data_IF_222049086345
#
_entry.id   IF_222049086345
#
_cell.length_a   1.000
_cell.length_b   1.000
_cell.length_c   1.000
_cell.angle_alpha   90.00
_cell.angle_beta   90.00
_cell.angle_gamma   90.00
#
_symmetry.space_group_name_H-M   'P 1'
#
loop_
_entity.id
_entity.type
_entity.pdbx_description
1 polymer ?
#
# COMPACT_ATOMS: atom_id res chain seq x y z
N UNK A 1 -6.68 9.48 46.58
CA UNK A 1 -5.70 9.61 45.38
C UNK A 1 -6.78 9.13 44.63
N UNK A 2 -7.78 10.74 44.53
CA UNK A 2 -9.32 10.06 43.48
C UNK A 2 -8.92 10.35 41.84
N UNK A 3 -8.63 9.13 41.26
CA UNK A 3 -8.94 9.14 39.85
C UNK A 3 -9.22 9.93 38.86
N UNK A 4 -9.23 11.22 38.04
CA UNK A 4 -10.28 12.18 37.98
C UNK A 4 -10.57 11.81 36.31
N UNK A 5 -11.82 11.50 36.38
CA UNK A 5 -12.72 10.92 35.73
C UNK A 5 -12.37 11.63 33.78
N UNK A 6 -11.71 12.79 33.90
CA UNK A 6 -11.15 13.34 32.22
C UNK A 6 -10.34 12.30 32.07
N UNK A 7 -9.46 11.92 33.10
CA UNK A 7 -8.29 11.29 32.32
C UNK A 7 -8.42 9.82 31.91
N UNK A 8 -9.74 9.21 32.83
CA UNK A 8 -10.08 7.97 32.19
C UNK A 8 -11.07 8.02 30.82
N UNK A 9 -11.57 8.86 30.50
CA UNK A 9 -12.00 9.10 28.94
C UNK A 9 -11.29 9.18 28.20
N UNK A 10 -10.18 9.82 28.30
CA UNK A 10 -8.53 10.25 27.20
C UNK A 10 -7.74 8.71 27.47
N UNK A 11 -7.97 8.00 28.54
CA UNK A 11 -7.26 6.38 28.11
C UNK A 11 -8.26 5.43 27.64
N UNK A 12 -9.94 5.59 27.37
CA UNK A 12 -10.41 5.08 26.90
C UNK A 12 -11.01 4.09 25.06
N UNK A 13 -9.94 5.36 24.46
CA UNK A 13 -9.60 5.23 22.96
C UNK A 13 -8.10 4.47 22.68
N UNK A 14 -7.66 4.97 23.57
CA UNK A 14 -6.00 3.95 24.18
C UNK A 14 -6.61 2.56 24.11
N UNK A 15 -7.44 2.13 25.39
CA UNK A 15 -7.79 0.91 25.66
C UNK A 15 -8.68 0.00 24.62
N UNK A 16 -9.40 0.64 23.71
CA UNK A 16 -10.01 0.64 22.43
C UNK A 16 -9.49 -0.32 21.27
N UNK A 17 -8.14 0.82 20.91
CA UNK A 17 -7.08 0.50 20.00
C UNK A 17 -6.13 -0.48 20.47
N UNK A 18 -6.30 -0.96 21.61
CA UNK A 18 -5.52 -2.16 22.41
C UNK A 18 -6.31 -3.24 22.39
N UNK A 19 -7.99 -3.33 21.79
CA UNK A 19 -9.04 -4.15 21.27
C UNK A 19 -8.07 -5.63 21.26
N UNK A 20 -7.41 -6.07 20.55
CA UNK A 20 -6.20 -7.46 20.17
C UNK A 20 -5.72 -7.98 21.23
N UNK A 21 -5.06 -7.12 21.94
CA UNK A 21 -4.11 -7.27 23.11
C UNK A 21 -5.12 -8.08 24.16
N UNK A 22 -6.57 -7.12 24.12
CA UNK A 22 -7.52 -7.89 25.63
C UNK A 22 -7.86 -8.94 25.72
N UNK A 23 -7.92 -8.73 23.66
CA UNK A 23 -8.76 -10.22 23.46
C UNK A 23 -7.36 -11.57 23.56
N UNK A 24 -6.53 -11.30 23.30
CA UNK A 24 -5.00 -12.28 23.66
C UNK A 24 -5.34 -12.79 25.31
N UNK A 25 -4.70 -11.28 26.20
CA UNK A 25 -5.00 -11.60 27.31
C UNK A 25 -6.03 -12.22 27.90
N UNK A 26 -7.60 -11.94 27.46
CA UNK A 26 -8.31 -12.72 28.12
C UNK A 26 -8.34 -14.40 27.50
N UNK A 27 -8.57 -14.44 26.40
CA UNK A 27 -8.15 -16.09 26.26
C UNK A 27 -6.47 -16.55 27.01
N UNK A 28 -5.98 -16.11 27.39
CA UNK A 28 -4.78 -16.34 28.46
C UNK A 28 -5.09 -16.65 30.01
N UNK A 29 -6.06 -15.54 30.23
CA UNK A 29 -6.44 -15.76 31.25
C UNK A 29 -7.65 -16.99 31.94
N UNK A 30 -8.43 -16.96 30.95
CA UNK A 30 -9.86 -18.20 30.56
C UNK A 30 -8.54 -19.24 30.89
N UNK A 31 -7.82 -19.73 29.86
CA UNK A 31 -7.26 -20.81 29.63
C UNK A 31 -6.53 -21.09 31.30
N UNK A 32 -5.77 -20.25 32.26
CA UNK A 32 -5.74 -20.33 33.29
C UNK A 32 -6.43 -20.36 34.45
N UNK A 33 -6.92 -19.76 34.21
CA UNK A 33 -8.46 -20.00 35.03
C UNK A 33 -8.99 -21.48 34.95
N UNK A 34 -8.91 -22.36 33.84
CA UNK A 34 -9.73 -23.66 33.82
C UNK A 34 -8.83 -24.69 33.78
N UNK A 35 -7.42 -23.87 33.95
CA UNK A 35 -6.29 -25.26 33.58
C UNK A 35 -6.10 -25.05 35.52
N UNK A 36 -5.85 -23.98 36.55
CA UNK A 36 -5.47 -24.04 37.83
C UNK A 36 -6.68 -23.64 38.90
N UNK A 37 -7.61 -24.30 38.13
CA UNK A 37 -9.09 -24.74 39.28
C UNK A 37 -8.97 -25.79 39.97
N UNK A 38 -8.90 -25.70 41.17
CA UNK A 38 -8.67 -26.87 42.40
C UNK A 38 -9.25 -28.31 41.68
N UNK A 39 -8.27 -29.06 42.49
CA UNK A 39 -8.79 -30.68 41.74
C UNK A 39 -9.20 -30.35 40.22
N UNK A 40 -8.57 -30.06 39.35
CA UNK A 40 -8.42 -30.03 37.70
C UNK A 40 -7.88 -31.55 37.47
N UNK A 41 -7.81 -32.59 36.51
CA UNK A 41 -7.87 -33.32 36.42
C UNK A 41 -6.43 -33.17 35.05
N UNK A 42 -5.45 -33.98 35.26
CA UNK A 42 -4.44 -33.81 33.98
C UNK A 42 -4.81 -33.65 32.92
N UNK A 43 -5.78 -34.37 32.42
CA UNK A 43 -6.14 -34.69 30.89
C UNK A 43 -7.03 -33.14 30.52
N UNK A 44 -7.62 -32.20 31.39
CA UNK A 44 -8.19 -31.33 31.40
C UNK A 44 -7.21 -30.58 31.15
N UNK A 45 -5.76 -30.33 31.90
CA UNK A 45 -4.81 -28.84 31.69
C UNK A 45 -4.20 -29.34 30.75
N UNK A 46 -4.04 -30.77 29.94
CA UNK A 46 -3.10 -30.70 28.67
C UNK A 46 -4.23 -30.78 27.56
N UNK A 47 -5.77 -30.67 27.38
CA UNK A 47 -6.35 -30.70 26.26
C UNK A 47 -6.40 -29.10 26.32
N UNK A 48 -6.63 -28.21 27.36
CA UNK A 48 -6.69 -26.63 27.45
C UNK A 48 -5.38 -25.92 26.76
N UNK A 49 -4.07 -26.52 26.94
CA UNK A 49 -2.88 -26.28 26.27
C UNK A 49 -2.66 -26.74 24.95
N UNK A 50 -3.13 -27.75 24.15
CA UNK A 50 -3.61 -28.27 23.23
C UNK A 50 -4.29 -27.03 22.51
N UNK A 51 -5.80 -27.07 22.86
CA UNK A 51 -6.72 -25.91 22.22
C UNK A 51 -5.88 -24.76 22.26
N UNK A 52 -5.41 -24.31 23.27
CA UNK A 52 -4.47 -22.98 23.00
C UNK A 52 -3.63 -22.81 22.00
N UNK A 53 -2.79 -23.98 21.71
CA UNK A 53 -1.68 -23.96 20.68
C UNK A 53 -2.16 -24.17 19.61
N UNK A 54 -3.20 -24.81 18.78
CA UNK A 54 -4.47 -25.14 17.64
C UNK A 54 -5.17 -23.25 17.79
N UNK A 55 -5.31 -22.66 18.78
CA UNK A 55 -6.02 -21.15 18.40
C UNK A 55 -4.75 -20.37 18.26
N UNK A 56 -3.32 -20.48 18.52
CA UNK A 56 -2.05 -20.00 18.03
C UNK A 56 -2.00 -19.76 16.85
N UNK A 57 -0.65 -21.49 16.51
CA UNK A 57 -0.93 -21.58 14.98
C UNK A 57 -1.90 -20.65 14.34
N UNK A 58 -3.30 -21.26 14.58
CA UNK A 58 -4.35 -20.40 13.67
C UNK A 58 -4.36 -18.90 13.29
N UNK A 59 -3.79 -18.40 14.40
CA UNK A 59 -3.51 -16.83 14.50
C UNK A 59 -2.34 -16.55 14.17
N UNK A 60 -1.53 -17.19 14.02
CA UNK A 60 0.51 -17.28 12.96
C UNK A 60 -0.15 -17.18 11.90
N UNK A 61 -1.10 -18.47 11.77
CA UNK A 61 -1.32 -18.79 10.08
C UNK A 61 -2.12 -17.58 8.97
N UNK A 62 -3.39 -16.61 9.83
CA UNK A 62 -3.99 -15.66 9.71
C UNK A 62 -2.99 -14.29 9.75
N UNK A 63 -2.49 -14.20 10.28
CA UNK A 63 -1.31 -12.85 10.86
C UNK A 63 -0.78 -12.92 9.47
N UNK A 64 -0.17 -14.16 9.28
CA UNK A 64 0.84 -14.30 7.89
C UNK A 64 0.07 -13.93 6.70
N UNK A 65 -1.24 -14.69 6.90
CA UNK A 65 -2.29 -14.55 6.01
C UNK A 65 -2.61 -13.33 5.09
N UNK A 66 -2.69 -12.21 6.51
CA UNK A 66 -3.05 -10.71 6.44
C UNK A 66 -2.18 -9.70 5.61
N UNK A 67 -1.10 -10.56 5.92
CA UNK A 67 0.32 -9.76 5.77
C UNK A 67 0.49 -10.10 3.99
N UNK A 68 0.32 -11.46 3.76
CA UNK A 68 0.02 -11.49 2.03
C UNK A 68 -0.88 -10.92 1.14
N UNK A 69 -2.05 -11.11 1.87
CA UNK A 69 -2.86 -9.97 1.21
C UNK A 69 -2.45 -8.91 0.94
N UNK A 70 -2.09 -8.15 2.39
CA UNK A 70 -1.67 -6.74 1.68
C UNK A 70 -0.30 -6.61 0.40
N UNK A 71 0.58 -7.51 0.15
CA UNK A 71 1.18 -7.61 -0.89
C UNK A 71 0.48 -8.06 -2.24
N UNK A 72 -1.26 -8.06 -2.11
CA UNK A 72 -1.48 -8.02 -3.58
C UNK A 72 -1.38 -9.90 -3.69
N UNK A 73 -0.85 -10.80 -2.75
CA UNK A 73 -0.86 -12.24 -3.04
C UNK A 73 -2.10 -13.05 -2.04
N UNK A 74 -2.78 -14.11 -3.10
CA UNK A 74 -3.75 -14.67 -2.90
C UNK A 74 -3.54 -15.13 -1.27
N UNK A 75 -4.32 -14.98 -0.53
CA UNK A 75 -4.40 -15.49 1.00
C UNK A 75 -4.40 -16.66 0.94
N UNK A 76 -3.53 -17.36 2.10
CA UNK A 76 -3.58 -18.90 2.39
C UNK A 76 -5.05 -19.55 2.30
N UNK A 77 -6.09 -18.94 2.65
CA UNK A 77 -7.33 -18.87 2.50
C UNK A 77 -7.90 -19.19 1.20
N UNK A 78 -7.49 -18.16 0.36
CA UNK A 78 -7.91 -18.08 -0.98
C UNK A 78 -7.05 -19.06 -1.42
N UNK A 79 -6.23 -19.43 -1.50
CA UNK A 79 -5.08 -20.84 -2.14
C UNK A 79 -5.62 -22.12 -1.91
N UNK A 80 -6.20 -22.22 -0.61
CA UNK A 80 -7.12 -23.39 -0.13
C UNK A 80 -8.12 -23.46 -0.34
N UNK A 81 -9.31 -22.44 -0.85
CA UNK A 81 -10.47 -22.03 -1.28
C UNK A 81 -10.14 -22.42 -3.23
N UNK A 82 -9.45 -22.32 -3.27
CA UNK A 82 -8.39 -22.33 -5.10
C UNK A 82 -8.20 -23.60 -5.05
N UNK A 83 -7.52 -24.34 -4.24
CA UNK A 83 -7.24 -25.86 -4.44
C UNK A 83 -8.56 -26.60 -3.99
N UNK A 84 -9.20 -25.88 -3.27
CA UNK A 84 -10.59 -26.82 -3.01
C UNK A 84 -11.53 -26.75 -4.65
N UNK A 85 -11.38 -25.22 -4.68
CA UNK A 85 -12.38 -24.92 -6.54
C UNK A 85 -11.76 -25.85 -7.73
N UNK A 86 -9.96 -25.67 -7.19
CA UNK A 86 -9.26 -26.78 -8.15
C UNK A 86 -9.66 -28.32 -8.72
N UNK A 87 -10.25 -28.51 -7.39
CA UNK A 87 -10.90 -30.01 -7.33
C UNK A 87 -11.51 -30.55 -8.41
N UNK A 88 -11.59 -31.15 -8.96
CA UNK A 88 -11.35 -31.48 -10.89
C UNK A 88 -13.04 -31.80 -10.99
N UNK A 89 -13.92 -32.03 -10.34
CA UNK A 89 -15.16 -32.55 -10.14
C UNK A 89 -16.02 -31.14 -10.46
N UNK A 90 -15.22 -29.88 -10.12
CA UNK A 90 -16.29 -28.59 -9.72
C UNK A 90 -16.50 -27.71 -11.05
N UNK A 91 -15.65 -27.39 -12.20
CA UNK A 91 -16.15 -26.43 -12.89
C UNK A 91 -14.84 -26.10 -14.38
N UNK A 92 -14.81 -25.90 -15.19
CA UNK A 92 -14.44 -25.23 -16.48
C UNK A 92 -14.74 -24.16 -16.73
N UNK A 93 -13.60 -23.20 -16.71
CA UNK A 93 -14.23 -21.69 -17.78
C UNK A 93 -13.05 -21.08 -18.50
N UNK A 94 -13.47 -21.22 -19.62
CA UNK A 94 -12.24 -20.32 -20.38
C UNK A 94 -12.66 -18.78 -19.80
N UNK A 95 -11.07 -17.96 -20.14
CA UNK A 95 -10.62 -16.84 -20.20
C UNK A 95 -10.38 -15.94 -21.80
N UNK A 96 -11.51 -15.37 -21.65
CA UNK A 96 -11.13 -14.05 -23.43
C UNK A 96 -10.34 -12.96 -22.80
N UNK A 97 -9.35 -12.64 -23.48
CA UNK A 97 -8.65 -11.54 -22.77
C UNK A 97 -8.52 -10.94 -24.15
N UNK A 98 -8.97 -9.56 -23.77
CA UNK A 98 -9.65 -8.25 -24.66
C UNK A 98 -8.04 -7.22 -24.96
N UNK A 99 -7.57 -7.43 -25.35
CA UNK A 99 -6.20 -6.11 -25.90
C UNK A 99 -6.79 -4.99 -26.44
N UNK A 100 -6.35 -3.80 -25.41
CA UNK A 100 -6.99 -2.57 -26.03
C UNK A 100 -5.45 -1.82 -26.28
N UNK A 101 -5.14 -1.40 -27.20
CA UNK A 101 -3.87 -0.37 -27.47
C UNK A 101 -4.61 0.86 -28.00
N UNK A 102 -3.99 2.27 -27.15
CA UNK A 102 -4.38 3.47 -27.64
C UNK A 102 -3.18 3.95 -28.06
N UNK A 103 -3.41 4.76 -29.38
CA UNK A 103 -2.52 5.41 -30.12
C UNK A 103 -2.85 6.75 -30.13
N UNK A 104 -2.22 7.52 -29.54
CA UNK A 104 -1.73 9.36 -29.79
C UNK A 104 -1.04 9.98 -30.58
N UNK A 105 -2.02 10.72 -31.40
CA UNK A 105 -1.56 11.16 -32.25
C UNK A 105 -0.84 12.61 -32.36
N UNK A 106 0.60 13.05 -32.96
CA UNK A 106 1.11 13.82 -33.13
C UNK A 106 0.65 15.19 -33.81
N UNK A 107 0.57 16.38 -33.55
CA UNK A 107 -0.12 17.05 -34.75
C UNK A 107 1.41 18.37 -35.08
N UNK A 108 1.78 18.61 -36.03
CA UNK A 108 2.99 18.98 -36.35
C UNK A 108 2.65 21.18 -36.49
N UNK A 109 3.38 21.07 -36.71
CA UNK A 109 3.14 22.77 -36.87
C UNK A 109 3.39 23.10 -37.69
N UNK A 110 3.50 23.77 -38.81
CA UNK A 110 4.31 24.45 -40.12
C UNK A 110 4.79 25.94 -39.92
N UNK A 111 5.72 26.08 -40.35
CA UNK A 111 5.86 27.98 -40.50
C UNK A 111 6.23 28.36 -41.50
N UNK A 112 5.41 29.75 -42.55
CA UNK A 112 5.92 29.54 -43.71
C UNK A 112 6.86 31.44 -43.96
N UNK A 113 7.92 31.30 -44.10
CA UNK A 113 8.81 32.54 -44.23
C UNK A 113 8.58 33.12 -45.44
N UNK A 114 8.48 34.34 -45.50
CA UNK A 114 8.29 35.54 -46.98
C UNK A 114 9.37 36.40 -46.85
N UNK A 115 10.51 35.56 -48.00
CA UNK A 115 11.76 36.97 -47.91
C UNK A 115 11.66 37.84 -49.32
N UNK A 116 11.44 38.88 -48.76
CA UNK A 116 11.56 40.03 -49.89
C UNK A 116 12.65 40.33 -50.36
N UNK A 117 12.67 40.48 -52.27
CA UNK A 117 13.44 40.22 -53.48
C UNK A 117 13.33 41.50 -54.25
N UNK A 118 14.57 42.20 -54.06
CA UNK A 118 14.74 43.65 -54.84
C UNK A 118 13.92 43.73 -56.07
N UNK A 119 13.72 42.55 -56.68
CA UNK A 119 13.09 42.86 -58.35
C UNK A 119 14.24 42.63 -59.58
N UNK A 120 13.67 42.79 -60.43
CA UNK A 120 14.27 42.81 -61.88
C UNK A 120 15.29 44.02 -62.05
N UNK A 121 16.83 44.09 -62.12
CA UNK A 121 17.46 45.31 -61.88
C UNK A 121 17.01 46.25 -61.44
N UNK A 122 17.62 46.02 -59.99
CA UNK A 122 17.00 46.78 -58.82
C UNK A 122 18.38 48.33 -58.45
N UNK A 123 17.89 49.10 -58.40
CA UNK A 123 18.73 50.21 -58.23
C UNK A 123 19.30 49.63 -56.74
N UNK A 124 20.21 50.52 -56.16
CA UNK A 124 20.79 50.72 -55.04
C UNK A 124 19.90 51.01 -53.96
N UNK A 125 19.33 51.65 -53.96
CA UNK A 125 18.26 52.31 -53.02
C UNK A 125 17.35 50.89 -52.62
N UNK A 126 16.76 50.09 -53.64
CA UNK A 126 15.64 49.37 -54.03
C UNK A 126 15.83 47.88 -53.03
N UNK A 127 17.32 47.60 -53.15
CA UNK A 127 18.52 46.48 -52.53
C UNK A 127 18.21 47.03 -50.66
N UNK A 128 18.33 48.29 -50.52
CA UNK A 128 18.43 48.64 -49.27
C UNK A 128 16.79 48.74 -48.22
N UNK A 129 15.87 49.13 -48.91
CA UNK A 129 14.55 48.52 -48.50
C UNK A 129 14.47 47.14 -48.44
N UNK A 130 14.92 46.69 -49.47
CA UNK A 130 14.58 45.15 -49.24
C UNK A 130 15.19 44.52 -48.16
N UNK A 131 16.75 45.01 -48.34
CA UNK A 131 17.46 44.39 -46.95
C UNK A 131 16.83 44.78 -45.34
N UNK A 132 16.60 46.16 -45.80
CA UNK A 132 15.75 47.02 -44.14
C UNK A 132 14.27 46.46 -43.66
N UNK A 133 13.70 45.58 -44.82
CA UNK A 133 12.50 44.81 -44.70
C UNK A 133 12.70 43.71 -43.91
N UNK A 134 13.49 42.91 -44.51
CA UNK A 134 14.25 41.76 -44.71
C UNK A 134 14.54 41.44 -43.07
N UNK A 135 15.51 42.27 -42.23
CA UNK A 135 16.14 42.64 -40.94
C UNK A 135 14.55 43.04 -40.10
N UNK A 136 13.72 43.35 -40.32
CA UNK A 136 12.65 44.28 -39.67
C UNK A 136 11.47 42.81 -39.40
N UNK A 137 12.18 41.57 -40.33
CA UNK A 137 11.18 40.59 -40.34
C UNK A 137 11.52 39.38 -39.75
N UNK A 138 13.34 39.60 -39.99
CA UNK A 138 13.65 38.65 -38.67
C UNK A 138 13.86 39.08 -37.22
N UNK A 139 13.73 40.75 -37.17
CA UNK A 139 13.86 40.50 -35.89
C UNK A 139 12.56 40.25 -35.36
N UNK A 140 10.91 40.71 -36.10
CA UNK A 140 9.42 39.93 -35.15
C UNK A 140 9.63 38.85 -35.31
N UNK A 141 10.21 37.91 -36.29
CA UNK A 141 10.36 36.40 -36.04
C UNK A 141 10.79 35.88 -35.02
N UNK A 142 12.24 36.33 -34.53
CA UNK A 142 12.83 36.02 -33.16
C UNK A 142 12.30 36.62 -32.11
N UNK A 143 11.77 37.64 -32.36
CA UNK A 143 10.68 38.03 -30.98
C UNK A 143 9.73 36.79 -30.60
N UNK A 144 9.05 36.67 -31.61
CA UNK A 144 7.82 35.94 -31.69
C UNK A 144 8.64 34.68 -31.13
N UNK A 145 9.38 34.44 -31.80
CA UNK A 145 9.98 32.71 -31.52
C UNK A 145 10.30 32.84 -29.70
N UNK A 146 11.14 33.92 -29.40
CA UNK A 146 11.21 33.92 -27.83
C UNK A 146 9.92 33.73 -26.96
N UNK A 147 9.59 34.64 -27.83
CA UNK A 147 8.12 34.73 -26.81
C UNK A 147 7.32 32.73 -26.55
N UNK A 148 7.12 32.46 -28.13
CA UNK A 148 6.58 30.95 -27.88
C UNK A 148 7.75 29.74 -27.02
N UNK A 149 9.03 30.37 -27.23
CA UNK A 149 9.89 29.60 -26.17
C UNK A 149 9.92 29.73 -25.01
N UNK A 150 9.43 31.02 -24.92
CA UNK A 150 8.87 31.05 -23.08
C UNK A 150 7.76 30.56 -22.50
N UNK A 151 7.15 30.64 -23.67
CA UNK A 151 5.52 29.85 -23.16
C UNK A 151 5.31 28.50 -22.81
N UNK A 152 6.22 27.87 -23.94
CA UNK A 152 6.45 26.57 -23.78
C UNK A 152 7.62 25.78 -22.41
N UNK A 153 8.37 26.64 -22.11
CA UNK A 153 9.65 26.48 -20.84
C UNK A 153 8.42 26.66 -19.87
N UNK A 154 7.58 27.71 -19.99
CA UNK A 154 6.42 27.87 -18.60
C UNK A 154 5.41 26.60 -18.64
N UNK A 155 5.08 26.16 -19.87
CA UNK A 155 4.19 24.83 -19.65
C UNK A 155 4.90 23.51 -19.08
N UNK A 156 6.19 23.62 -20.03
CA UNK A 156 7.27 22.20 -19.52
C UNK A 156 7.19 22.55 -18.17
N UNK A 157 7.58 23.50 -17.42
CA UNK A 157 8.11 24.19 -15.77
C UNK A 157 6.89 23.74 -14.73
N UNK A 158 5.25 23.94 -15.50
CA UNK A 158 4.34 23.55 -14.55
C UNK A 158 3.68 21.92 -14.56
N UNK A 159 4.08 21.58 -16.01
CA UNK A 159 3.99 19.98 -16.56
C UNK A 159 4.79 18.90 -15.18
N UNK A 160 6.22 19.42 -14.82
CA UNK A 160 7.08 18.90 -14.44
C UNK A 160 6.44 19.04 -12.97
N UNK A 161 6.40 20.11 -12.47
CA UNK A 161 5.73 20.67 -11.35
C UNK A 161 4.47 19.34 -10.84
N UNK A 162 3.65 19.51 -12.21
CA UNK A 162 2.53 18.61 -11.46
C UNK A 162 3.00 17.23 -11.66
N UNK A 163 4.17 16.85 -12.45
CA UNK A 163 4.44 15.23 -12.52
C UNK A 163 5.01 15.37 -10.81
N UNK A 164 5.77 16.34 -10.51
CA UNK A 164 6.64 16.04 -9.31
C UNK A 164 5.92 15.73 -8.13
N UNK A 165 4.60 16.84 -7.97
CA UNK A 165 3.51 16.50 -6.88
C UNK A 165 2.99 15.34 -7.26
N UNK A 166 2.46 14.74 -7.96
CA UNK A 166 1.91 13.53 -8.15
C UNK A 166 2.52 12.13 -7.29
N UNK A 167 3.66 12.34 -8.19
CA UNK A 167 4.73 11.43 -7.21
C UNK A 167 5.10 11.29 -6.24
N UNK A 168 5.57 12.53 -5.69
CA UNK A 168 5.28 12.48 -4.71
C UNK A 168 3.79 12.14 -3.29
N UNK A 169 2.94 12.12 -4.14
CA UNK A 169 1.69 11.80 -3.03
C UNK A 169 1.51 10.35 -3.60
N UNK A 170 2.05 9.87 -4.85
CA UNK A 170 2.21 8.75 -4.70
C UNK A 170 3.08 7.82 -3.80
N UNK A 171 4.26 8.02 -3.66
CA UNK A 171 5.32 7.78 -2.84
C UNK A 171 4.86 7.39 -1.42
N UNK A 172 4.57 8.66 -0.92
CA UNK A 172 3.78 8.93 0.26
C UNK A 172 2.37 7.68 0.75
N UNK A 173 1.57 7.94 -0.33
CA UNK A 173 0.48 6.28 -0.36
C UNK A 173 1.23 5.61 -0.20
N UNK A 174 2.31 4.73 -0.95
CA UNK A 174 3.28 3.57 -1.31
C UNK A 174 3.90 3.22 0.80
N UNK A 175 4.37 4.34 1.08
CA UNK A 175 5.30 4.95 2.31
C UNK A 175 4.06 3.92 3.17
N UNK A 176 3.37 4.80 2.94
CA UNK A 176 1.56 4.91 4.10
C UNK A 176 1.55 3.13 4.16
N UNK A 177 1.56 2.58 2.99
CA UNK A 177 0.89 1.10 2.65
C UNK A 177 2.22 -0.01 2.95
N UNK A 178 3.40 0.73 2.84
CA UNK A 178 4.55 -0.42 3.39
C UNK A 178 4.66 -0.34 4.70
N UNK A 179 4.64 1.22 5.91
CA UNK A 179 4.08 1.24 6.73
C UNK A 179 3.33 0.24 7.59
N UNK A 180 1.70 0.72 7.15
CA UNK A 180 0.61 -0.33 7.52
C UNK A 180 0.82 -1.75 7.40
N UNK A 181 1.53 -2.03 6.34
CA UNK A 181 1.87 -3.70 5.68
C UNK A 181 3.07 -4.48 7.01
N UNK A 182 4.02 -3.23 7.37
CA UNK A 182 5.24 -3.68 8.10
C UNK A 182 4.70 -3.57 9.61
N UNK A 183 3.86 -3.19 9.90
CA UNK A 183 3.23 -2.98 11.09
C UNK A 183 1.78 -3.93 11.04
N UNK A 184 0.76 -3.86 10.41
CA UNK A 184 -0.37 -4.90 10.18
C UNK A 184 -0.34 -6.74 10.75
N UNK A 185 0.66 -7.37 10.21
CA UNK A 185 1.13 -8.39 10.48
C UNK A 185 1.65 -9.34 11.66
N UNK A 186 2.80 -7.86 12.28
CA UNK A 186 3.33 -7.96 13.26
C UNK A 186 2.75 -8.45 14.64
N UNK A 187 2.38 -7.56 14.97
CA UNK A 187 1.20 -7.72 16.28
C UNK A 187 0.43 -8.80 16.19
N UNK A 188 -0.77 -9.18 15.05
CA UNK A 188 -1.53 -10.76 15.15
C UNK A 188 -0.62 -12.13 15.23
N UNK A 189 0.74 -11.57 14.32
CA UNK A 189 1.66 -12.57 14.96
C UNK A 189 2.32 -13.04 16.03
N UNK A 190 2.81 -12.01 16.90
CA UNK A 190 3.02 -12.05 17.81
C UNK A 190 2.08 -12.30 19.32
N UNK A 191 0.86 -11.99 18.93
CA UNK A 191 -0.30 -12.77 19.97
C UNK A 191 -0.35 -13.96 20.16
N UNK A 192 -0.32 -14.61 18.52
CA UNK A 192 -0.29 -16.04 18.45
C UNK A 192 0.50 -17.19 18.52
N UNK A 193 2.12 -16.15 18.90
CA UNK A 193 3.23 -16.71 19.35
C UNK A 193 2.93 -16.98 21.10
N UNK A 194 2.41 -15.76 21.67
CA UNK A 194 2.20 -15.88 23.01
C UNK A 194 1.22 -16.90 23.39
N UNK A 195 0.10 -17.23 22.55
CA UNK A 195 -0.84 -18.33 22.92
C UNK A 195 -0.40 -19.55 22.46
N UNK A 196 0.48 -19.78 21.79
CA UNK A 196 1.46 -21.27 21.43
C UNK A 196 2.10 -21.16 22.60
N UNK A 197 3.21 -20.34 22.95
CA UNK A 197 4.14 -20.31 24.14
C UNK A 197 3.80 -20.92 25.70
N UNK A 198 2.18 -20.30 25.74
CA UNK A 198 1.63 -20.45 26.95
C UNK A 198 0.87 -21.78 26.92
N UNK A 199 0.16 -22.16 25.93
CA UNK A 199 0.11 -23.65 25.42
C UNK A 199 0.81 -25.15 25.37
N UNK A 200 2.43 -24.38 25.13
CA UNK A 200 3.37 -25.50 24.96
C UNK A 200 3.70 -25.51 26.63
N UNK A 201 3.98 -24.78 27.36
CA UNK A 201 4.16 -24.74 28.61
C UNK A 201 2.99 -25.36 29.70
N UNK A 202 1.34 -25.25 29.64
CA UNK A 202 0.43 -25.41 30.20
C UNK A 202 0.42 -27.72 29.81
N UNK A 203 0.51 -27.67 28.29
CA UNK A 203 0.55 -29.29 27.90
C UNK A 203 2.12 -29.70 28.38
N UNK A 204 2.88 -29.07 28.61
CA UNK A 204 4.38 -30.00 28.92
C UNK A 204 4.25 -30.04 30.71
N UNK A 205 3.84 -28.99 31.36
CA UNK A 205 3.92 -28.90 32.57
C UNK A 205 2.73 -29.65 33.23
N UNK A 206 1.56 -29.99 32.68
CA UNK A 206 0.80 -30.66 32.87
C UNK A 206 0.69 -31.77 33.92
N UNK A 207 1.40 -32.30 33.87
CA UNK A 207 1.48 -33.02 35.09
C UNK A 207 2.34 -32.70 36.65
N UNK A 208 3.20 -31.66 36.61
CA UNK A 208 3.60 -31.03 37.84
C UNK A 208 2.12 -30.34 38.09
N UNK A 209 1.63 -29.25 37.16
CA UNK A 209 0.26 -28.61 37.78
C UNK A 209 -0.60 -29.76 38.41
N UNK A 210 -0.84 -30.77 37.67
CA UNK A 210 -1.77 -31.58 38.49
C UNK A 210 -1.62 -31.81 39.98
N UNK A 211 -0.22 -32.11 40.54
CA UNK A 211 0.22 -32.52 41.52
C UNK A 211 0.34 -30.71 41.96
N UNK A 212 0.27 -29.94 42.05
CA UNK A 212 0.29 -28.69 42.91
C UNK A 212 -1.09 -27.98 43.05
N UNK A 213 -2.11 -28.48 42.32
CA UNK A 213 -3.21 -27.76 41.95
C UNK A 213 -4.22 -28.95 43.21
N UNK A 214 -3.69 -30.37 43.57
CA UNK A 214 -4.41 -30.88 44.26
C UNK A 214 -4.85 -30.06 45.49
#
# INVERSE_FOLDING_TARGET
MIINRFRLKALWPWLVEARHAWLAATVICVALVVALRPHTAEPVIRLTGLCLQLLGIGTVIWGISETRALFGHPSFASRARAWLGRFPLLRRDAVVAVSGVALSAAVGKVRAQVIHGPGPNPTIQTRLVAVERNINSIHEDISQMQKEIDEDLRKIADALKGETQSRQTEDRAIQHKLEATGTGGVHISAIGASWLFVGVVLSTAATELAQLVK
#
